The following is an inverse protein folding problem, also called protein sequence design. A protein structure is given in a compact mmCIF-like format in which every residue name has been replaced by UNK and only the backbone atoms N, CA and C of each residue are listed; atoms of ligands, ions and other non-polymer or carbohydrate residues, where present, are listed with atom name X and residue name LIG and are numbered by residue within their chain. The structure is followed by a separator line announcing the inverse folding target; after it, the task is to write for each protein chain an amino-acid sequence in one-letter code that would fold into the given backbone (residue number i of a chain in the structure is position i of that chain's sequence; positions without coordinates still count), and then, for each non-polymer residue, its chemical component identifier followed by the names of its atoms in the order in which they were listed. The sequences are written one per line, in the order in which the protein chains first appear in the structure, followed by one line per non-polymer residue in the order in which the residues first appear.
data_IF_363771876829
#
_entry.id   IF_363771876829
#
_cell.length_a   1.000
_cell.length_b   1.000
_cell.length_c   1.000
_cell.angle_alpha   90.00
_cell.angle_beta   90.00
_cell.angle_gamma   90.00
#
_symmetry.space_group_name_H-M   'P 1'
#
loop_
_entity.id
_entity.type
_entity.pdbx_description
1 polymer ?
#
# COMPACT_ATOMS: atom_id res chain seq x y z
N UNK A 1 -8.99 -15.38 13.10
CA UNK A 1 -8.12 -14.30 13.52
C UNK A 1 -7.59 -13.28 12.54
N UNK A 2 -7.25 -12.08 12.79
CA UNK A 2 -7.25 -11.04 11.86
C UNK A 2 -5.47 -10.82 12.53
N UNK A 3 -4.62 -10.77 11.67
CA UNK A 3 -2.96 -9.85 11.83
C UNK A 3 -2.87 -8.80 11.22
N UNK A 4 -1.67 -8.21 11.53
CA UNK A 4 -1.58 -7.25 10.71
C UNK A 4 0.12 -6.57 10.84
N UNK A 5 0.77 -6.06 9.46
CA UNK A 5 2.38 -5.67 9.61
C UNK A 5 1.86 -4.03 8.98
N UNK A 6 2.72 -2.99 9.69
CA UNK A 6 3.08 -1.67 9.15
C UNK A 6 4.13 -1.24 8.63
N UNK A 7 3.82 -1.13 7.63
CA UNK A 7 4.86 -0.51 6.29
C UNK A 7 4.82 1.04 6.53
N UNK A 8 5.97 2.31 5.98
CA UNK A 8 6.25 3.12 5.87
C UNK A 8 7.38 3.44 4.45
N UNK A 9 6.72 4.76 3.70
CA UNK A 9 7.35 4.73 2.69
C UNK A 9 7.13 6.25 2.33
N UNK A 10 8.32 6.80 1.27
CA UNK A 10 8.31 8.48 1.29
C UNK A 10 7.94 8.09 -0.26
N UNK A 11 7.79 9.05 -0.72
CA UNK A 11 7.55 9.01 -2.43
C UNK A 11 6.96 10.55 -2.45
N UNK A 12 7.20 10.80 -4.07
CA UNK A 12 6.77 11.84 -4.71
C UNK A 12 5.75 11.59 -5.63
N UNK A 13 5.01 12.68 -6.19
CA UNK A 13 3.60 12.30 -6.69
C UNK A 13 3.01 13.53 -7.44
N UNK A 14 2.13 13.66 -8.26
CA UNK A 14 1.62 15.05 -8.69
C UNK A 14 0.14 13.92 -9.51
N UNK A 15 -1.06 15.02 -9.42
CA UNK A 15 -1.95 13.93 -9.84
C UNK A 15 -2.54 15.09 -11.38
N UNK A 16 -1.91 14.57 -12.14
CA UNK A 16 -2.60 15.39 -13.86
C UNK A 16 -3.90 15.89 -14.29
N UNK A 17 -4.97 14.86 -13.19
CA UNK A 17 -6.03 14.82 -13.47
C UNK A 17 -7.12 16.00 -12.98
N UNK A 18 -6.30 16.67 -11.97
CA UNK A 18 -7.40 17.61 -11.35
C UNK A 18 -7.26 18.49 -11.97
N UNK A 19 -8.21 19.82 -11.67
CA UNK A 19 -8.31 21.14 -12.11
C UNK A 19 -7.13 22.07 -12.27
N UNK A 20 -6.69 23.17 -13.31
CA UNK A 20 -6.02 24.00 -13.29
C UNK A 20 -5.66 24.90 -11.97
N UNK A 21 -5.28 25.23 -11.24
CA UNK A 21 -4.94 25.62 -10.42
C UNK A 21 -4.61 25.14 -8.68
N UNK A 22 -5.35 23.52 -8.71
CA UNK A 22 -5.56 22.79 -7.92
C UNK A 22 -3.82 22.17 -7.40
N UNK A 23 -3.84 22.62 -5.87
CA UNK A 23 -1.81 22.53 -5.22
C UNK A 23 -1.70 21.10 -5.81
N UNK A 24 -2.53 20.26 -5.66
CA UNK A 24 -1.88 18.47 -5.77
C UNK A 24 -1.62 17.91 -7.63
N UNK A 25 -2.13 19.22 -8.55
CA UNK A 25 -1.14 19.38 -9.90
C UNK A 25 0.88 19.62 -9.45
N UNK A 26 0.93 19.92 -8.59
CA UNK A 26 2.50 20.12 -8.39
C UNK A 26 3.14 19.02 -7.86
N UNK A 27 4.39 18.46 -8.10
CA UNK A 27 4.67 17.97 -7.63
C UNK A 27 4.93 17.94 -5.85
N UNK A 28 4.83 17.10 -5.32
CA UNK A 28 4.50 16.86 -3.82
C UNK A 28 4.96 15.49 -3.07
N UNK A 29 5.26 15.60 -1.74
CA UNK A 29 5.66 14.21 -1.14
C UNK A 29 4.83 14.27 -0.37
N UNK A 30 4.80 12.86 0.30
CA UNK A 30 3.98 12.47 1.59
C UNK A 30 5.28 11.58 2.30
N UNK A 31 5.09 11.32 3.19
CA UNK A 31 5.11 9.65 4.48
C UNK A 31 3.78 8.85 4.28
N UNK A 32 3.82 8.07 3.39
CA UNK A 32 2.76 7.02 3.68
C UNK A 32 2.95 6.06 4.95
N UNK A 33 1.59 5.48 5.22
CA UNK A 33 1.80 4.62 5.96
C UNK A 33 1.26 3.43 5.26
N UNK A 34 1.37 2.31 5.26
CA UNK A 34 0.53 1.45 4.79
C UNK A 34 0.65 0.44 6.15
N UNK A 35 -1.21 -0.40 6.43
CA UNK A 35 -1.37 -1.47 7.26
C UNK A 35 -1.99 -2.45 6.18
N UNK A 36 -0.76 -3.50 6.28
CA UNK A 36 -1.58 -4.92 5.47
C UNK A 36 -1.84 -5.93 6.80
N UNK A 37 -3.49 -6.16 6.47
CA UNK A 37 -4.30 -7.18 7.20
C UNK A 37 -4.30 -8.27 6.45
N UNK A 38 -4.26 -9.45 7.22
CA UNK A 38 -4.14 -10.83 6.78
C UNK A 38 -5.23 -11.79 7.92
N UNK A 39 -6.26 -12.90 7.13
CA UNK A 39 -7.05 -13.25 8.00
C UNK A 39 -7.13 -14.49 7.80
N UNK A 40 -6.97 -15.40 8.94
CA UNK A 40 -7.00 -16.97 8.62
C UNK A 40 -6.95 -17.77 9.79
N UNK A 41 -7.14 -19.03 9.67
CA UNK A 41 -6.83 -19.80 11.26
C UNK A 41 -5.17 -19.89 11.35
N UNK A 42 -5.04 -20.24 12.95
CA UNK A 42 -4.20 -20.65 13.34
C UNK A 42 -3.34 -21.78 12.64
N UNK A 43 -1.68 -21.83 12.62
CA UNK A 43 -1.28 -23.08 11.65
C UNK A 43 -1.10 -23.89 13.48
N UNK A 44 -1.65 -24.76 13.10
CA UNK A 44 -1.98 -26.28 14.24
C UNK A 44 -0.20 -26.43 15.09
N UNK A 45 1.05 -26.33 14.21
CA UNK A 45 2.19 -26.35 15.07
C UNK A 45 2.83 -24.67 15.28
N UNK A 46 2.54 -24.11 14.31
CA UNK A 46 3.66 -22.70 14.73
C UNK A 46 2.58 -21.66 15.44
N UNK A 47 1.51 -22.24 16.00
CA UNK A 47 0.50 -21.27 16.65
C UNK A 47 0.37 -19.96 16.06
N UNK A 48 0.48 -19.70 14.49
CA UNK A 48 0.37 -18.79 14.00
C UNK A 48 -0.44 -18.13 12.82
N UNK A 49 -0.70 -17.77 12.25
CA UNK A 49 -1.66 -17.10 10.88
C UNK A 49 -0.78 -17.17 9.92
N UNK A 50 0.69 -16.23 10.29
CA UNK A 50 1.75 -16.39 9.02
C UNK A 50 3.03 -15.30 9.71
N UNK A 51 3.85 -16.39 9.21
CA UNK A 51 5.16 -15.53 10.26
C UNK A 51 5.18 -14.21 9.90
N UNK A 52 5.52 -13.13 10.29
CA UNK A 52 5.63 -11.62 9.84
C UNK A 52 7.09 -11.49 9.18
N UNK A 53 7.60 -12.28 9.33
CA UNK A 53 9.27 -12.21 8.46
C UNK A 53 8.63 -12.58 7.25
N UNK A 54 7.72 -14.00 6.63
CA UNK A 54 7.26 -14.08 5.52
C UNK A 54 6.38 -12.80 5.15
N UNK A 55 5.43 -12.49 5.18
CA UNK A 55 4.85 -11.06 5.07
C UNK A 55 5.79 -9.88 5.03
N UNK A 56 6.40 -9.86 5.21
CA UNK A 56 7.70 -8.62 5.23
C UNK A 56 8.16 -8.90 3.83
N UNK A 57 8.60 -10.32 3.60
CA UNK A 57 9.44 -10.59 2.47
C UNK A 57 8.76 -10.43 1.40
N UNK A 58 7.46 -10.30 1.53
CA UNK A 58 6.32 -10.17 -0.15
C UNK A 58 6.03 -8.91 -0.16
N UNK A 59 5.73 -8.14 0.75
CA UNK A 59 5.37 -6.68 0.92
C UNK A 59 6.70 -5.58 0.76
N UNK A 60 7.91 -5.90 1.07
CA UNK A 60 9.25 -5.03 0.77
C UNK A 60 9.24 -4.18 -0.40
N UNK A 61 9.85 -5.84 -1.18
CA UNK A 61 10.11 -5.40 -2.39
C UNK A 61 8.89 -4.46 -3.47
N UNK A 62 7.91 -4.72 -2.91
CA UNK A 62 7.25 -3.60 -3.54
C UNK A 62 6.71 -1.92 -3.07
N UNK A 63 7.07 -2.01 -1.56
CA UNK A 63 7.09 -0.97 -1.17
C UNK A 63 8.60 -0.19 -1.51
N UNK A 64 9.65 -0.72 -2.05
CA UNK A 64 10.84 -0.18 -2.24
C UNK A 64 10.62 -0.07 -3.69
N UNK A 65 9.14 -0.41 -4.84
CA UNK A 65 9.38 0.49 -6.11
C UNK A 65 8.60 1.70 -5.73
N UNK A 66 8.01 1.84 -4.84
CA UNK A 66 7.45 3.44 -4.44
C UNK A 66 8.30 4.60 -3.33
N UNK A 67 9.26 3.95 -2.66
CA UNK A 67 10.20 4.13 -1.59
C UNK A 67 11.23 5.01 -2.21
N UNK A 68 10.94 6.67 -1.98
CA UNK A 68 12.30 7.35 -2.63
C UNK A 68 11.73 7.95 -4.04
N UNK A 69 10.69 7.31 -4.32
CA UNK A 69 10.37 7.95 -6.30
C UNK A 69 9.63 8.25 -6.52
N UNK A 70 9.52 9.19 -8.02
CA UNK A 70 7.86 9.73 -8.12
C UNK A 70 6.90 8.50 -8.33
N UNK A 71 6.11 8.14 -8.28
CA UNK A 71 4.88 7.41 -8.04
C UNK A 71 4.28 7.72 -9.06
N UNK A 72 4.32 8.85 -9.93
CA UNK A 72 3.88 8.94 -11.56
C UNK A 72 4.42 7.81 -12.47
N UNK A 73 6.07 7.80 -12.39
CA UNK A 73 6.70 6.84 -13.37
C UNK A 73 6.51 5.27 -13.49
N UNK A 74 5.67 5.06 -12.70
CA UNK A 74 5.18 3.89 -12.50
C UNK A 74 4.27 3.06 -13.63
N UNK A 75 4.74 2.31 -14.17
CA UNK A 75 3.09 2.13 -15.52
C UNK A 75 2.01 1.73 -14.44
N UNK A 76 0.90 2.17 -15.17
CA UNK A 76 -0.45 1.73 -13.94
C UNK A 76 -0.81 2.75 -13.15
N UNK A 77 0.32 3.79 -13.04
CA UNK A 77 0.32 4.70 -11.53
C UNK A 77 0.38 6.17 -12.26
N UNK A 78 0.04 6.63 -13.64
CA UNK A 78 0.14 7.72 -14.03
C UNK A 78 -0.72 9.10 -13.53
N UNK A 79 -1.62 8.73 -12.80
CA UNK A 79 -2.49 9.30 -12.00
C UNK A 79 -2.53 8.70 -10.68
N UNK A 80 -1.55 9.24 -9.66
CA UNK A 80 -1.47 8.11 -8.42
C UNK A 80 -2.17 9.10 -7.24
N UNK A 81 -3.51 8.86 -7.11
CA UNK A 81 -4.40 8.97 -6.18
C UNK A 81 -3.65 8.26 -5.31
N UNK A 82 -4.14 8.42 -3.99
CA UNK A 82 -4.10 7.28 -2.46
C UNK A 82 -4.91 5.98 -2.85
N UNK A 83 -6.39 6.29 -3.55
CA UNK A 83 -7.01 5.30 -3.95
C UNK A 83 -6.33 4.40 -5.29
N UNK A 84 -5.46 5.04 -6.28
CA UNK A 84 -5.37 4.39 -7.04
C UNK A 84 -3.79 3.65 -6.74
N UNK A 85 -3.04 3.99 -5.97
CA UNK A 85 -1.61 3.50 -4.85
C UNK A 85 -2.44 2.18 -4.56
N UNK A 86 -3.44 2.45 -3.50
CA UNK A 86 -3.88 1.21 -3.04
C UNK A 86 -4.11 0.14 -3.30
N UNK A 87 -5.03 0.29 -4.42
CA UNK A 87 -5.48 -0.78 -5.66
C UNK A 87 -4.10 -1.56 -5.99
N UNK A 88 -3.12 -0.61 -6.63
CA UNK A 88 -1.60 -0.86 -6.71
C UNK A 88 -1.24 -1.84 -6.61
N UNK A 89 -0.96 -1.58 -5.18
CA UNK A 89 -0.71 -2.64 -3.84
C UNK A 89 -0.61 -3.43 -3.99
N UNK A 90 -2.20 -3.76 -3.67
CA UNK A 90 -2.91 -4.79 -3.70
C UNK A 90 -3.02 -6.04 -4.63
N UNK A 91 -2.83 -5.23 -5.96
CA UNK A 91 -2.55 -6.21 -7.05
C UNK A 91 -1.61 -7.02 -7.21
N UNK A 92 -0.39 -6.04 -6.19
CA UNK A 92 1.14 -6.55 -6.45
C UNK A 92 1.36 -7.50 -6.03
N UNK A 93 0.55 -7.85 -4.28
CA UNK A 93 0.82 -8.36 -3.13
C UNK A 93 -0.24 -9.56 -3.11
N UNK A 94 -1.03 -9.33 -3.71
CA UNK A 94 -2.67 -10.78 -3.30
C UNK A 94 -2.01 -12.08 -3.89
N UNK A 95 -1.64 -11.78 -5.22
CA UNK A 95 -1.07 -13.13 -5.85
C UNK A 95 0.15 -13.98 -4.81
N UNK A 96 0.64 -13.49 -4.19
CA UNK A 96 1.73 -13.70 -3.12
C UNK A 96 1.37 -13.93 -1.77
N UNK A 97 0.11 -13.46 -1.74
CA UNK A 97 -0.84 -13.12 0.10
C UNK A 97 -1.66 -13.67 -0.11
N UNK A 98 -2.26 -15.18 -0.09
CA UNK A 98 -3.66 -15.38 0.04
C UNK A 98 -4.62 -15.16 0.75
N UNK A 99 -4.21 -15.07 1.92
CA UNK A 99 -4.71 -14.47 2.83
C UNK A 99 -4.79 -12.72 3.46
N UNK A 100 -4.71 -12.44 2.44
CA UNK A 100 -4.89 -10.63 2.44
C UNK A 100 -6.46 -10.56 2.27
N UNK A 101 -6.46 -9.37 3.74
CA UNK A 101 -7.91 -9.03 3.85
C UNK A 101 -8.17 -7.74 3.49
N UNK A 102 -7.13 -6.78 4.19
CA UNK A 102 -7.55 -5.39 3.59
C UNK A 102 -6.19 -4.75 3.86
N UNK A 103 -5.94 -4.15 3.34
CA UNK A 103 -5.08 -2.60 2.84
C UNK A 103 -5.62 -1.43 3.58
N UNK A 104 -4.89 -0.71 4.82
CA UNK A 104 -4.93 0.67 4.39
C UNK A 104 -4.12 1.49 4.53
N UNK A 105 -4.16 2.24 3.75
CA UNK A 105 -3.01 3.43 3.19
C UNK A 105 -3.22 4.72 3.30
N UNK A 106 -2.13 5.49 4.36
CA UNK A 106 -2.65 6.82 4.70
C UNK A 106 -1.70 7.37 4.35
N UNK A 107 -2.25 8.48 3.79
CA UNK A 107 -1.39 9.50 2.65
C UNK A 107 -0.88 10.73 3.88
N UNK A 108 -1.57 10.96 4.67
CA UNK A 108 -1.37 11.60 5.94
C UNK A 108 -1.95 11.21 7.31
N UNK A 109 -1.70 11.67 8.42
CA UNK A 109 -2.09 11.48 9.34
C UNK A 109 -3.25 11.16 9.42
N UNK A 110 -4.06 11.90 8.99
CA UNK A 110 -5.55 11.90 9.11
C UNK A 110 -6.10 11.43 7.43
N UNK A 111 -5.92 11.23 6.60
CA UNK A 111 -6.16 11.30 5.37
C UNK A 111 -5.96 9.74 5.12
N UNK A 112 -6.76 8.42 4.53
CA UNK A 112 -6.05 7.67 4.29
C UNK A 112 -7.20 6.85 3.34
N UNK A 113 -7.24 5.30 2.98
CA UNK A 113 -7.87 4.74 2.17
C UNK A 113 -7.92 2.88 2.48
N UNK A 114 -8.58 2.62 2.83
CA UNK A 114 -9.06 1.44 3.02
C UNK A 114 -9.66 0.74 1.88
N UNK A 115 -9.19 -0.36 1.68
CA UNK A 115 -8.92 -1.26 0.46
C UNK A 115 -9.38 -3.07 0.98
N UNK A 116 -10.20 -3.25 0.67
CA UNK A 116 -10.80 -5.27 1.15
C UNK A 116 -10.78 -5.81 -0.44
N UNK A 117 -9.66 -5.29 -1.75
CA UNK A 117 -10.19 -6.21 -2.79
C UNK A 117 -11.67 -6.12 -3.98
N UNK A 118 -12.12 -5.04 -3.42
CA UNK A 118 -13.00 -4.42 -3.90
C UNK A 118 -14.19 -3.11 -3.86
#
# INVERSE_FOLDING_TARGET
MVIFKKFAFDSAHFLPNVPEGHKCKNIHGHTYHLTVFLEGDLDEDFQWVMDFKDLKDVVKPVIDRLDHNMINDIPGLENPTAERITVWIWDQIKPHLPLLSKLELNETPTSGVVYEGK
#
